data_IF_872638769963
#
_entry.id   IF_872638769963
#
_cell.length_a   1.000
_cell.length_b   1.000
_cell.length_c   1.000
_cell.angle_alpha   90.00
_cell.angle_beta   90.00
_cell.angle_gamma   90.00
#
_symmetry.space_group_name_H-M   'P 1'
#
loop_
_entity.id
_entity.type
_entity.pdbx_description
1 polymer ?
#
# COMPACT_ATOMS: atom_id res chain seq x y z
N UNK A 1 21.43 0.49 -9.18
CA UNK A 1 20.44 0.59 -7.71
C UNK A 1 18.93 -0.15 -8.37
N UNK A 2 18.07 0.42 -8.98
CA UNK A 2 16.90 -0.23 -9.52
C UNK A 2 16.96 -1.96 -10.07
N UNK A 3 17.84 -1.96 -10.63
CA UNK A 3 18.53 -3.09 -10.91
C UNK A 3 18.49 -4.27 -9.90
N UNK A 4 19.82 -3.64 -8.94
CA UNK A 4 20.25 -4.50 -8.21
C UNK A 4 18.71 -4.92 -6.76
N UNK A 5 17.96 -4.20 -6.50
CA UNK A 5 17.00 -4.13 -6.02
C UNK A 5 16.15 -5.39 -6.61
N UNK A 6 15.29 -5.14 -7.27
CA UNK A 6 14.50 -6.25 -8.12
C UNK A 6 14.84 -7.76 -7.97
N UNK A 7 16.35 -7.84 -8.38
CA UNK A 7 17.51 -8.81 -8.50
C UNK A 7 17.50 -9.58 -7.27
N UNK A 8 17.53 -9.01 -6.32
CA UNK A 8 18.00 -9.45 -4.69
C UNK A 8 16.79 -10.13 -4.47
N UNK A 9 15.76 -8.97 -4.31
CA UNK A 9 14.30 -9.12 -3.03
C UNK A 9 12.94 -9.83 -4.20
N UNK A 10 13.49 -10.55 -5.87
CA UNK A 10 13.35 -11.17 -6.60
C UNK A 10 11.62 -10.41 -6.66
N UNK A 11 11.50 -8.73 -6.60
CA UNK A 11 10.68 -7.94 -7.16
C UNK A 11 10.31 -7.66 -8.32
N UNK A 12 9.07 -7.73 -8.95
CA UNK A 12 8.85 -7.22 -10.55
C UNK A 12 9.55 -5.85 -10.45
N UNK A 13 9.85 -5.40 -11.54
CA UNK A 13 10.18 -3.96 -12.43
C UNK A 13 9.31 -3.09 -12.32
N UNK A 14 7.98 -3.29 -12.23
CA UNK A 14 6.85 -2.28 -12.31
C UNK A 14 6.63 -1.75 -10.79
N UNK A 15 7.04 -2.46 -9.62
CA UNK A 15 6.61 -2.12 -8.61
C UNK A 15 7.54 -0.48 -8.88
N UNK A 16 8.51 -0.59 -9.09
CA UNK A 16 9.40 0.71 -9.36
C UNK A 16 8.81 1.85 -10.09
N UNK A 17 8.09 2.08 -10.66
CA UNK A 17 6.98 2.82 -11.76
C UNK A 17 5.75 2.94 -10.81
N UNK A 18 5.36 2.54 -9.48
CA UNK A 18 4.05 2.52 -8.71
C UNK A 18 4.29 3.74 -7.69
N UNK A 19 3.41 4.93 -7.46
CA UNK A 19 3.43 6.17 -7.29
C UNK A 19 3.69 6.39 -5.53
N UNK A 20 3.14 4.98 -5.09
CA UNK A 20 3.34 4.60 -3.82
C UNK A 20 5.41 4.85 -3.72
N UNK A 21 5.82 4.01 -4.43
CA UNK A 21 7.38 3.51 -4.17
C UNK A 21 8.32 4.73 -4.76
N UNK A 22 7.71 5.73 -5.53
CA UNK A 22 7.92 7.22 -5.91
C UNK A 22 7.80 8.01 -5.09
N UNK A 23 7.03 7.84 -4.40
CA UNK A 23 6.30 8.91 -2.86
C UNK A 23 6.75 8.32 -2.12
N UNK A 24 7.51 7.04 -1.26
CA UNK A 24 8.29 6.98 0.12
C UNK A 24 9.91 6.95 -0.80
N UNK A 25 10.17 6.70 -1.68
CA UNK A 25 11.72 7.16 -2.34
C UNK A 25 11.31 8.54 -2.27
N UNK A 26 10.87 9.88 -2.75
CA UNK A 26 11.08 11.04 -1.98
C UNK A 26 10.79 11.86 -0.35
N UNK A 27 10.15 11.06 0.08
CA UNK A 27 10.20 10.92 1.40
C UNK A 27 11.73 10.85 1.77
N UNK A 28 11.97 9.74 2.03
CA UNK A 28 13.33 9.37 2.20
C UNK A 28 14.06 10.36 2.06
N UNK A 29 14.75 10.67 0.24
CA UNK A 29 15.46 11.97 0.36
C UNK A 29 15.63 13.31 0.62
N UNK A 30 14.33 13.80 0.98
CA UNK A 30 13.72 14.85 2.02
C UNK A 30 13.84 14.54 3.26
N UNK A 31 14.34 13.44 4.05
CA UNK A 31 13.84 12.99 5.19
C UNK A 31 16.01 13.25 5.21
N UNK A 32 16.68 12.74 4.67
CA UNK A 32 17.83 12.56 4.47
C UNK A 32 18.65 14.40 4.08
N UNK A 33 18.18 15.04 3.15
CA UNK A 33 18.23 16.25 2.92
C UNK A 33 18.00 17.26 4.29
N UNK A 34 17.24 16.82 5.08
CA UNK A 34 16.70 17.50 6.54
C UNK A 34 17.40 17.57 7.67
N UNK A 35 18.10 16.23 7.79
CA UNK A 35 18.93 15.83 8.79
C UNK A 35 20.32 16.85 8.66
N UNK A 36 20.73 17.34 9.82
CA UNK A 36 22.07 17.44 10.01
C UNK A 36 22.98 16.73 10.17
N UNK A 37 22.92 15.37 9.99
CA UNK A 37 23.71 14.12 10.40
C UNK A 37 24.30 13.89 9.10
N UNK A 38 25.75 13.48 9.02
CA UNK A 38 26.28 12.51 8.22
C UNK A 38 25.96 11.41 7.59
N UNK A 39 25.12 10.71 8.16
CA UNK A 39 24.44 9.32 8.44
C UNK A 39 23.22 9.20 9.00
N UNK A 40 22.11 8.79 8.44
CA UNK A 40 21.14 8.19 9.05
C UNK A 40 20.86 6.68 8.85
N UNK A 41 21.02 6.11 10.53
CA UNK A 41 20.79 4.98 9.86
C UNK A 41 19.17 4.51 9.20
N UNK A 42 19.33 3.24 8.37
CA UNK A 42 17.89 2.94 7.47
C UNK A 42 17.41 2.23 8.97
N UNK A 43 17.59 1.89 9.69
CA UNK A 43 16.52 0.55 10.96
C UNK A 43 15.53 1.67 11.67
N UNK A 44 16.13 3.42 11.76
CA UNK A 44 15.68 4.60 12.34
C UNK A 44 14.48 4.85 11.39
N UNK A 45 14.31 4.68 10.29
CA UNK A 45 13.64 5.36 9.21
C UNK A 45 12.58 4.27 8.55
N UNK A 46 13.27 3.45 8.49
CA UNK A 46 11.90 1.96 7.83
C UNK A 46 11.45 1.32 9.48
N UNK A 47 9.79 0.87 9.10
CA UNK A 47 9.22 0.51 9.87
C UNK A 47 9.47 -1.09 10.16
N UNK A 48 9.51 -1.96 11.16
CA UNK A 48 9.50 -3.72 10.73
C UNK A 48 8.02 -4.10 9.81
N UNK A 49 8.26 -4.87 9.16
CA UNK A 49 6.72 -5.51 8.35
C UNK A 49 5.59 -5.60 9.08
N UNK A 50 5.89 -5.48 10.47
CA UNK A 50 4.75 -6.02 11.47
C UNK A 50 4.07 -4.83 11.75
N UNK A 51 4.68 -3.79 11.80
CA UNK A 51 4.26 -2.37 11.98
C UNK A 51 3.42 -1.73 10.83
N UNK A 52 3.66 -1.84 9.74
CA UNK A 52 3.08 -1.73 8.62
C UNK A 52 1.71 -2.52 8.37
N UNK A 53 1.59 -3.55 8.62
CA UNK A 53 0.60 -4.47 8.35
C UNK A 53 -0.37 -4.27 9.54
N UNK A 54 0.08 -3.50 10.89
CA UNK A 54 -0.80 -3.26 11.76
C UNK A 54 -1.66 -1.79 11.29
N UNK A 55 -0.66 -1.21 11.07
CA UNK A 55 -1.04 0.48 10.57
C UNK A 55 -1.76 0.14 9.42
N UNK A 56 -1.79 -0.35 8.37
CA UNK A 56 -2.66 -0.69 7.57
C UNK A 56 -4.01 -1.12 7.76
N UNK A 57 -3.70 -1.96 8.52
CA UNK A 57 -5.40 -2.40 9.24
C UNK A 57 -6.03 -1.58 9.92
N UNK A 58 -5.64 -0.66 10.79
CA UNK A 58 -5.67 0.54 11.65
C UNK A 58 -6.71 1.55 10.85
N UNK A 59 -5.50 1.74 9.60
CA UNK A 59 -6.47 3.09 8.91
C UNK A 59 -7.46 2.36 8.10
N UNK A 60 -7.67 0.79 7.55
CA UNK A 60 -8.34 0.34 6.88
C UNK A 60 -9.72 0.53 7.94
N UNK A 61 -9.52 0.14 9.22
CA UNK A 61 -10.63 0.37 9.96
C UNK A 61 -11.45 1.87 9.89
N UNK A 62 -10.53 2.79 10.36
CA UNK A 62 -11.33 4.34 10.50
C UNK A 62 -11.44 4.59 8.94
N UNK A 63 -10.96 4.40 7.80
CA UNK A 63 -11.33 4.52 6.20
C UNK A 63 -12.70 3.89 5.90
N UNK A 64 -13.06 2.75 6.74
CA UNK A 64 -14.31 2.35 6.46
C UNK A 64 -15.42 2.80 7.14
N UNK A 65 -15.33 3.11 8.77
CA UNK A 65 -16.29 4.04 9.43
C UNK A 65 -16.38 5.22 9.18
N UNK A 66 -15.67 6.03 7.44
CA UNK A 66 -16.10 7.13 7.09
C UNK A 66 -16.74 7.41 5.93
N UNK A 67 -16.27 5.83 5.26
CA UNK A 67 -17.08 5.25 4.44
C UNK A 67 -18.81 5.11 4.55
N UNK A 68 -18.38 4.10 5.75
CA UNK A 68 -20.04 4.40 5.83
C UNK A 68 -20.98 5.40 6.61
N UNK A 69 -20.48 6.53 6.88
CA UNK A 69 -21.29 7.80 7.51
C UNK A 69 -21.13 8.65 6.08
N UNK A 70 -20.30 8.22 4.64
CA UNK A 70 -20.77 9.11 3.67
C UNK A 70 -21.59 8.47 2.84
N UNK A 71 -21.26 6.69 2.79
CA UNK A 71 -22.60 6.31 2.26
C UNK A 71 -24.03 6.13 2.41
N UNK A 72 -23.83 6.65 4.02
CA UNK A 72 -25.50 6.79 4.77
C UNK A 72 -25.91 8.06 4.15
N UNK A 73 -25.34 9.03 3.94
CA UNK A 73 -25.86 10.37 3.14
C UNK A 73 -26.47 9.91 1.45
N UNK A 74 -26.24 8.56 0.63
CA UNK A 74 -26.63 8.92 -0.04
C UNK A 74 -27.66 7.49 -0.39
N UNK A 75 -29.06 8.02 -1.40
CA UNK A 75 -30.55 6.80 -1.20
C UNK A 75 -30.03 6.14 -2.00
N UNK A 76 -28.90 6.25 -2.59
CA UNK A 76 -28.65 4.79 -3.78
C UNK A 76 -26.96 4.68 -3.80
N UNK A 77 -26.92 3.86 -3.86
CA UNK A 77 -24.96 2.75 -4.14
C UNK A 77 -25.10 1.82 -5.22
N UNK A 78 -24.51 1.84 -5.94
CA UNK A 78 -23.95 0.43 -6.71
C UNK A 78 -22.71 -0.27 -6.30
N UNK A 79 -23.63 -1.51 -6.13
CA UNK A 79 -21.75 -2.54 -5.63
C UNK A 79 -21.80 -3.36 -6.62
N UNK A 80 -20.51 -3.24 -7.12
CA UNK A 80 -20.02 -3.91 -8.24
C UNK A 80 -19.39 -5.72 -7.90
N UNK A 81 -19.64 -6.58 -8.28
CA UNK A 81 -19.63 -7.64 -7.56
C UNK A 81 -18.20 -8.17 -8.82
N UNK A 82 -17.12 -8.10 -8.58
CA UNK A 82 -16.02 -9.03 -9.64
C UNK A 82 -16.02 -10.40 -8.85
N UNK A 83 -16.07 -11.30 -9.43
CA UNK A 83 -15.76 -12.72 -9.53
C UNK A 83 -14.32 -13.13 -10.26
N UNK A 84 -13.32 -14.01 -10.09
CA UNK A 84 -12.46 -14.53 -10.44
C UNK A 84 -11.97 -15.74 -9.70
N UNK A 85 -12.06 -16.49 -10.42
CA UNK A 85 -11.15 -18.63 -10.24
C UNK A 85 -10.01 -18.16 -10.54
N UNK A 86 -8.80 -18.40 -9.52
CA UNK A 86 -7.73 -18.76 -9.63
C UNK A 86 -7.08 -19.89 -10.12
N UNK A 87 -6.85 -20.01 -11.31
CA UNK A 87 -6.76 -21.18 -12.01
C UNK A 87 -5.72 -22.44 -11.65
N UNK A 88 -4.75 -21.59 -10.75
CA UNK A 88 -4.31 -22.67 -9.83
C UNK A 88 -4.37 -23.46 -8.54
N UNK A 89 -5.56 -22.60 -7.98
CA UNK A 89 -6.27 -23.43 -6.70
C UNK A 89 -7.59 -23.97 -6.75
N UNK A 90 -8.52 -23.51 -8.06
CA UNK A 90 -9.38 -23.40 -8.23
C UNK A 90 -10.70 -22.21 -7.11
N UNK A 91 -9.32 -21.56 -6.45
CA UNK A 91 -9.97 -20.45 -5.40
C UNK A 91 -11.47 -19.49 -5.97
N UNK A 92 -12.41 -19.66 -5.93
CA UNK A 92 -13.24 -18.58 -6.25
C UNK A 92 -12.98 -17.46 -5.07
N UNK A 93 -12.66 -16.14 -5.53
CA UNK A 93 -12.43 -15.04 -5.14
C UNK A 93 -13.51 -14.32 -5.55
N UNK A 94 -14.08 -13.59 -4.95
CA UNK A 94 -15.05 -12.23 -4.63
C UNK A 94 -14.36 -10.88 -4.25
N UNK A 95 -14.79 -10.31 -5.04
CA UNK A 95 -14.48 -8.79 -4.97
C UNK A 95 -15.41 -7.49 -4.88
N UNK A 96 -15.73 -6.83 -3.92
CA UNK A 96 -16.98 -6.26 -3.90
C UNK A 96 -16.28 -4.65 -4.39
N UNK A 97 -16.66 -3.70 -5.26
CA UNK A 97 -16.20 -2.84 -5.65
C UNK A 97 -17.51 -1.66 -5.54
N UNK A 98 -17.54 -0.70 -4.29
CA UNK A 98 -18.57 0.29 -4.01
C UNK A 98 -18.49 1.50 -5.15
N UNK A 99 -19.09 1.82 -5.95
CA UNK A 99 -19.22 2.99 -6.81
C UNK A 99 -20.25 3.55 -6.90
#
# INVERSE_FOLDING_TARGET
>A
LVHSCCALDACVFDVMKGDGFRNLAKTLFGVGRGSNTSSIEITDLLLHPTTISRNITRLYEEYKIHLIDICEQFTSFCLIVDQCTEAHTGQNIKYFVYA
#
